data_IF_509385348810
#
_entry.id   IF_509385348810
#
_cell.length_a   1.000
_cell.length_b   1.000
_cell.length_c   1.000
_cell.angle_alpha   90.00
_cell.angle_beta   90.00
_cell.angle_gamma   90.00
#
_symmetry.space_group_name_H-M   'P 1'
#
loop_
_entity.id
_entity.type
_entity.pdbx_description
1 polymer ?
#
# COMPACT_ATOMS: atom_id res chain seq x y z
N UNK A 1 -0.90 1.78 -6.08
CA UNK A 1 0.11 1.82 -5.62
C UNK A 1 0.99 0.41 -5.26
N UNK A 2 0.50 -0.54 -5.40
CA UNK A 2 1.48 -1.82 -5.02
C UNK A 2 1.68 -2.20 -6.33
N UNK A 3 0.66 -1.90 -7.36
CA UNK A 3 0.51 -2.79 -8.92
C UNK A 3 1.72 -1.83 -9.61
N UNK A 4 1.95 -0.19 -9.45
CA UNK A 4 2.61 0.59 -10.44
C UNK A 4 2.72 1.51 -8.94
N UNK A 5 3.65 1.71 -8.36
CA UNK A 5 4.63 2.11 -7.22
C UNK A 5 4.63 3.82 -7.55
N UNK A 6 5.54 3.44 -9.08
CA UNK A 6 6.26 4.73 -9.56
C UNK A 6 5.26 5.65 -10.38
N UNK A 7 4.59 5.06 -11.01
CA UNK A 7 3.33 5.85 -11.75
C UNK A 7 2.34 6.34 -11.05
N UNK A 8 1.60 5.72 -9.48
CA UNK A 8 1.07 6.11 -8.60
C UNK A 8 1.90 7.23 -7.53
N UNK A 9 2.98 7.58 -7.15
CA UNK A 9 4.38 8.34 -7.10
C UNK A 9 4.13 9.56 -8.30
N UNK A 10 3.86 9.44 -9.36
CA UNK A 10 4.21 10.43 -10.44
C UNK A 10 2.68 11.26 -10.22
N UNK A 11 2.08 10.68 -9.94
CA UNK A 11 0.36 11.17 -9.36
C UNK A 11 0.33 11.85 -8.32
N UNK A 12 0.63 11.30 -7.15
CA UNK A 12 0.87 12.17 -6.41
C UNK A 12 1.34 13.51 -6.31
N UNK A 13 3.07 13.31 -6.90
CA UNK A 13 3.66 14.40 -7.26
C UNK A 13 3.10 15.81 -7.62
N UNK A 14 2.61 15.40 -8.75
CA UNK A 14 1.34 16.50 -9.56
C UNK A 14 0.17 16.84 -8.73
N UNK A 15 -0.19 16.00 -7.71
CA UNK A 15 -1.39 16.62 -7.24
C UNK A 15 -0.80 17.20 -5.72
N UNK A 16 0.35 16.94 -5.53
CA UNK A 16 0.94 18.11 -4.02
C UNK A 16 1.14 19.43 -5.00
N UNK A 17 1.31 19.95 -6.41
CA UNK A 17 1.53 20.74 -7.07
C UNK A 17 3.49 20.49 -7.26
N UNK A 18 4.33 19.59 -7.23
CA UNK A 18 5.19 19.11 -6.83
C UNK A 18 5.88 18.06 -7.87
N UNK A 19 5.49 18.24 -9.03
CA UNK A 19 5.95 17.52 -10.41
C UNK A 19 7.44 17.36 -10.61
N UNK A 20 7.81 15.77 -10.75
CA UNK A 20 9.33 15.80 -11.20
C UNK A 20 9.63 16.01 -12.35
N UNK A 21 10.70 16.85 -12.36
CA UNK A 21 11.50 17.09 -13.40
C UNK A 21 12.11 16.18 -14.16
N UNK A 22 12.05 16.40 -15.48
CA UNK A 22 13.04 15.36 -16.49
C UNK A 22 14.43 14.81 -16.11
N UNK A 23 15.12 15.88 -15.26
CA UNK A 23 16.33 15.55 -14.64
C UNK A 23 15.97 14.45 -13.58
N UNK A 24 15.39 14.78 -12.85
CA UNK A 24 14.82 13.96 -11.39
C UNK A 24 14.88 12.64 -11.89
N UNK A 25 13.47 12.34 -13.21
CA UNK A 25 12.98 11.05 -14.08
C UNK A 25 14.65 10.68 -14.15
N UNK A 26 15.37 11.32 -15.04
CA UNK A 26 16.31 10.70 -15.80
C UNK A 26 17.83 10.49 -14.73
N UNK A 27 17.54 10.82 -13.28
CA UNK A 27 18.70 10.76 -12.17
C UNK A 27 17.83 9.17 -11.34
N UNK A 28 16.65 9.02 -11.74
CA UNK A 28 16.08 7.71 -11.44
C UNK A 28 15.57 8.46 -9.96
N UNK A 29 15.51 9.34 -9.37
CA UNK A 29 14.80 9.75 -8.36
C UNK A 29 13.63 9.53 -7.65
N UNK A 30 12.65 9.13 -8.75
CA UNK A 30 11.56 8.39 -8.39
C UNK A 30 11.74 7.23 -7.99
N UNK A 31 12.45 6.18 -8.65
CA UNK A 31 12.26 5.03 -8.15
C UNK A 31 13.19 4.84 -6.68
N UNK A 32 14.06 5.98 -6.25
CA UNK A 32 14.89 5.87 -5.24
C UNK A 32 14.16 6.09 -4.50
N UNK A 33 12.61 7.06 -4.31
CA UNK A 33 12.19 7.34 -3.39
C UNK A 33 11.08 6.68 -3.17
N UNK A 34 10.23 5.79 -4.06
CA UNK A 34 9.53 4.17 -4.17
C UNK A 34 10.70 2.98 -3.22
N UNK A 35 11.59 3.06 -3.37
CA UNK A 35 12.62 1.69 -2.66
C UNK A 35 12.97 2.41 -1.22
N UNK A 36 12.89 3.56 -1.08
CA UNK A 36 12.98 4.64 0.33
C UNK A 36 11.94 3.86 1.16
N UNK A 37 10.30 4.55 0.41
CA UNK A 37 9.26 3.74 0.97
C UNK A 37 8.56 2.68 0.72
N UNK A 38 9.96 1.62 0.70
CA UNK A 38 9.15 0.42 0.08
C UNK A 38 9.11 -0.23 1.15
N UNK A 39 7.77 -1.29 1.66
CA UNK A 39 7.64 -1.87 2.93
C UNK A 39 8.75 -2.70 3.22
N UNK A 40 9.85 -3.30 2.51
CA UNK A 40 11.03 -4.13 2.82
C UNK A 40 11.97 -3.00 3.57
N UNK A 41 12.18 -1.90 2.78
CA UNK A 41 13.43 -0.76 3.44
C UNK A 41 12.37 -0.41 4.82
N UNK A 42 11.22 0.35 4.68
CA UNK A 42 10.91 0.40 6.08
C UNK A 42 11.04 -0.31 7.69
N UNK A 43 10.40 -1.93 6.73
CA UNK A 43 10.77 -2.28 8.17
C UNK A 43 12.22 -3.17 8.09
N UNK A 44 13.03 -2.83 7.28
CA UNK A 44 14.36 -3.76 7.88
C UNK A 44 15.17 -2.40 8.88
N UNK A 45 14.33 -1.11 8.94
CA UNK A 45 14.91 0.47 9.91
C UNK A 45 14.88 0.05 11.57
N UNK A 46 15.95 -0.15 11.46
CA UNK A 46 16.31 -0.43 13.29
C UNK A 46 15.16 0.03 13.95
N UNK A 47 15.18 1.91 13.79
CA UNK A 47 14.06 2.45 14.59
C UNK A 47 12.58 1.51 14.87
N UNK A 48 12.54 0.60 12.94
CA UNK A 48 11.08 0.05 12.99
C UNK A 48 11.25 -1.09 13.50
N UNK A 49 12.15 -1.75 13.76
CA UNK A 49 12.50 -3.51 14.32
C UNK A 49 12.53 -3.03 15.58
N UNK A 50 12.87 -2.03 16.68
CA UNK A 50 13.28 -2.30 18.14
C UNK A 50 12.83 -0.81 18.45
N UNK A 51 12.25 0.01 17.93
CA UNK A 51 12.01 1.60 18.78
C UNK A 51 10.83 1.13 18.90
N UNK A 52 9.93 2.86 19.29
CA UNK A 52 8.57 2.62 20.30
C UNK A 52 8.53 3.79 19.84
N UNK A 53 6.86 3.92 19.77
CA UNK A 53 6.12 5.24 19.83
C UNK A 53 6.46 6.10 21.00
N UNK A 54 5.87 7.50 20.84
CA UNK A 54 5.65 8.18 22.31
C UNK A 54 4.52 7.71 22.94
N UNK A 55 3.64 6.31 22.79
CA UNK A 55 2.40 5.74 23.50
C UNK A 55 3.23 4.59 24.26
N UNK A 56 4.23 4.08 23.56
CA UNK A 56 5.22 2.95 24.27
C UNK A 56 4.51 2.20 22.86
N UNK A 57 4.28 1.69 22.03
CA UNK A 57 3.89 0.85 20.82
C UNK A 57 5.07 0.70 20.31
N UNK A 58 5.28 -0.60 20.34
CA UNK A 58 6.40 -1.35 19.48
C UNK A 58 6.13 -0.82 17.70
N UNK A 59 7.41 -0.21 17.34
CA UNK A 59 7.37 -0.34 15.51
C UNK A 59 6.79 -0.99 14.74
N UNK A 60 7.33 -2.21 15.22
CA UNK A 60 7.88 -2.93 14.64
C UNK A 60 5.74 -3.04 14.06
N UNK A 61 4.82 -3.70 14.99
CA UNK A 61 3.81 -3.57 15.07
C UNK A 61 3.33 -3.14 13.93
N UNK A 62 3.56 -1.54 13.42
CA UNK A 62 2.87 -1.29 12.18
C UNK A 62 3.21 -1.50 10.60
N UNK A 63 4.50 -2.73 10.56
CA UNK A 63 4.89 -3.34 9.83
C UNK A 63 4.78 -4.47 9.73
N UNK A 64 3.75 -5.46 9.97
CA UNK A 64 2.58 -6.91 9.71
C UNK A 64 2.90 -7.29 8.30
N UNK A 65 3.06 -8.03 7.86
CA UNK A 65 2.95 -8.45 6.27
C UNK A 65 1.76 -7.91 5.77
N UNK A 66 2.35 -7.10 4.79
CA UNK A 66 1.69 -6.58 3.75
C UNK A 66 1.77 -7.34 2.27
N UNK A 67 0.37 -8.86 2.53
CA UNK A 67 0.13 -9.15 0.81
C UNK A 67 -0.46 -9.11 0.42
N UNK A 68 -1.21 -8.97 -0.52
CA UNK A 68 -2.30 -8.46 -1.38
C UNK A 68 -3.23 -9.86 -1.34
N UNK A 69 -4.43 -9.87 -0.05
CA UNK A 69 -4.96 -11.77 0.05
C UNK A 69 -4.53 -12.47 1.29
N UNK A 70 -3.67 -11.61 1.60
CA UNK A 70 -3.36 -12.42 3.60
C UNK A 70 -4.36 -12.47 3.95
N UNK A 71 -5.49 -11.95 4.23
CA UNK A 71 -7.55 -11.98 4.63
C UNK A 71 -7.42 -13.44 4.58
N UNK A 72 -7.17 -14.25 3.77
CA UNK A 72 -7.41 -15.82 3.73
C UNK A 72 -6.25 -16.38 4.41
N UNK A 73 -5.39 -15.70 5.42
CA UNK A 73 -5.10 -16.91 6.49
C UNK A 73 -5.71 -16.55 7.34
N UNK A 74 -6.75 -15.57 7.51
CA UNK A 74 -7.98 -15.63 8.50
C UNK A 74 -9.10 -15.28 9.09
N UNK A 75 -9.55 -15.86 7.36
CA UNK A 75 -11.36 -16.11 7.20
C UNK A 75 -11.14 -17.19 6.24
N UNK A 76 -12.34 -17.97 6.59
CA UNK A 76 -12.63 -19.17 5.52
C UNK A 76 -13.50 -18.69 4.71
N UNK A 77 -13.92 -19.35 3.23
CA UNK A 77 -14.32 -18.90 2.59
C UNK A 77 -15.86 -18.49 2.48
N UNK A 78 -16.57 -18.67 3.76
CA UNK A 78 -17.70 -18.32 4.08
C UNK A 78 -17.68 -17.20 4.61
N UNK A 79 -16.86 -17.10 5.08
CA UNK A 79 -16.68 -15.16 6.24
C UNK A 79 -16.07 -14.36 4.66
N UNK A 80 -15.48 -14.82 4.25
CA UNK A 80 -15.00 -13.81 2.99
C UNK A 80 -15.92 -13.66 1.90
N UNK A 81 -16.80 -14.60 1.23
CA UNK A 81 -18.10 -13.90 0.69
C UNK A 81 -19.33 -13.54 1.35
N UNK A 82 -19.94 -13.89 2.74
CA UNK A 82 -21.07 -12.61 3.39
C UNK A 82 -19.74 -11.21 3.17
N UNK A 83 -18.15 -10.95 3.46
CA UNK A 83 -17.66 -9.45 3.63
C UNK A 83 -17.72 -8.86 1.86
N UNK A 84 -17.65 -9.69 0.66
CA UNK A 84 -18.34 -9.51 -0.25
C UNK A 84 -19.16 -9.13 -0.86
N UNK A 85 -20.73 -9.53 -0.22
CA UNK A 85 -22.04 -8.95 -0.40
C UNK A 85 -22.02 -8.07 0.71
N UNK A 86 -21.54 -7.70 1.92
CA UNK A 86 -21.57 -6.34 2.53
C UNK A 86 -21.15 -5.28 1.55
N UNK A 87 -19.67 -5.17 1.24
CA UNK A 87 -19.03 -4.45 0.49
C UNK A 87 -19.89 -3.97 -0.90
N UNK A 88 -20.12 -4.91 -1.39
CA UNK A 88 -20.79 -4.95 -2.55
C UNK A 88 -21.91 -3.73 -2.34
N UNK A 89 -22.91 -4.24 -1.44
CA UNK A 89 -24.22 -3.53 -1.00
C UNK A 89 -23.83 -1.99 -0.90
N UNK A 90 -23.12 -2.04 -0.18
CA UNK A 90 -22.40 -0.49 0.17
C UNK A 90 -21.74 -0.18 -0.84
N UNK A 91 -21.16 -0.24 -1.35
CA UNK A 91 -20.88 0.56 -2.90
C UNK A 91 -21.88 0.43 -3.97
N UNK A 92 -23.12 0.36 -3.94
CA UNK A 92 -24.17 0.03 -4.88
C UNK A 92 -24.69 1.41 -5.35
N UNK A 93 -24.07 1.88 -6.46
CA UNK A 93 -24.74 3.29 -6.85
C UNK A 93 -23.66 4.46 -7.00
N UNK A 94 -22.17 3.71 -6.10
CA UNK A 94 -21.27 4.49 -6.14
C UNK A 94 -20.48 4.78 -7.14
N UNK A 95 -20.45 4.00 -8.35
CA UNK A 95 -19.82 3.32 -9.63
C UNK A 95 -18.14 2.95 -9.18
N UNK A 96 -17.95 3.39 -7.87
CA UNK A 96 -16.74 2.08 -7.42
C UNK A 96 -16.81 0.77 -7.49
N UNK A 97 -15.51 0.01 -8.28
CA UNK A 97 -15.66 -1.23 -8.06
C UNK A 97 -14.07 -1.32 -7.47
N UNK A 98 -13.40 -2.37 -7.00
CA UNK A 98 -12.07 -2.71 -6.70
C UNK A 98 -11.46 -3.24 -8.53
N UNK A 99 -9.96 -2.80 -8.74
CA UNK A 99 -9.81 -3.48 -9.34
C UNK A 99 -9.45 -4.84 -9.88
N UNK A 100 -9.60 -5.44 -11.15
CA UNK A 100 -9.77 -6.49 -11.08
C UNK A 100 -8.21 -7.54 -10.46
N UNK A 101 -8.35 -8.34 -9.12
CA UNK A 101 -7.34 -9.17 -9.48
C UNK A 101 -8.10 -10.18 -10.16
N UNK A 102 -6.45 -10.22 -11.28
CA UNK A 102 -6.95 -11.22 -12.09
C UNK A 102 -6.23 -12.43 -10.94
N UNK A 103 -7.01 -13.11 -10.75
CA UNK A 103 -6.95 -14.59 -10.32
C UNK A 103 -7.33 -15.61 -11.40
N UNK A 104 -6.03 -15.51 -11.98
CA UNK A 104 -5.89 -17.21 -12.68
C UNK A 104 -4.97 -17.72 -11.30
#
# INVERSE_FOLDING_TARGET
MLRDPEGSLRKMAVFMGCPFSPEEEEAGVVRDIVDLCSLGTLKGLEVNRSGRTMLGLKNEAFFRNVTVGDWSSCMTPAMAARLDGIVAEALEGSMLTFGATSMD
#
